data_IF_387210928323
#
_entry.id   IF_387210928323
#
_cell.length_a   1.000
_cell.length_b   1.000
_cell.length_c   1.000
_cell.angle_alpha   90.00
_cell.angle_beta   90.00
_cell.angle_gamma   90.00
#
_symmetry.space_group_name_H-M   'P 1'
#
loop_
_entity.id
_entity.type
_entity.pdbx_description
1 polymer ?
#
# COMPACT_ATOMS: atom_id res chain seq x y z
N UNK A 1 -17.90 -8.99 65.26
CA UNK A 1 -18.77 -10.35 64.17
C UNK A 1 -18.01 -10.36 63.00
N UNK A 2 -17.56 -11.54 62.58
CA UNK A 2 -17.04 -11.14 60.88
C UNK A 2 -17.65 -11.40 59.88
N UNK A 3 -17.20 -10.29 59.16
CA UNK A 3 -17.95 -10.28 57.78
C UNK A 3 -17.58 -11.13 56.94
N UNK A 4 -18.16 -12.37 56.86
CA UNK A 4 -18.28 -13.08 55.91
C UNK A 4 -18.54 -12.46 54.13
N UNK A 5 -17.86 -12.69 53.16
CA UNK A 5 -18.49 -12.41 51.97
C UNK A 5 -19.56 -13.22 51.64
N UNK A 6 -20.53 -12.47 51.68
CA UNK A 6 -21.33 -13.48 51.02
C UNK A 6 -21.57 -13.54 49.77
N UNK A 7 -22.24 -14.85 49.71
CA UNK A 7 -21.87 -15.73 48.12
C UNK A 7 -22.45 -14.96 46.99
N UNK A 8 -22.39 -15.25 45.56
CA UNK A 8 -23.05 -14.48 44.83
C UNK A 8 -24.62 -15.07 44.48
N UNK A 9 -24.54 -16.23 45.23
CA UNK A 9 -26.07 -17.19 45.25
C UNK A 9 -27.00 -16.38 46.07
N UNK A 10 -26.65 -16.04 47.43
CA UNK A 10 -26.92 -15.61 48.29
C UNK A 10 -27.38 -14.06 48.22
N UNK A 11 -26.43 -13.21 47.49
CA UNK A 11 -26.77 -12.04 47.22
C UNK A 11 -28.02 -11.64 46.25
N UNK A 12 -28.32 -12.90 45.14
CA UNK A 12 -28.64 -12.84 44.30
C UNK A 12 -30.33 -13.33 44.87
N UNK A 13 -30.67 -14.49 45.88
CA UNK A 13 -31.68 -14.38 46.21
C UNK A 13 -32.31 -13.06 47.53
N UNK A 14 -30.89 -12.60 48.19
CA UNK A 14 -31.42 -11.15 48.76
C UNK A 14 -31.69 -10.04 47.25
N UNK A 15 -31.71 -10.17 46.18
CA UNK A 15 -31.63 -9.20 45.03
C UNK A 15 -33.51 -9.42 44.55
N UNK A 16 -33.43 -10.62 44.29
CA UNK A 16 -35.02 -11.09 43.94
C UNK A 16 -36.01 -10.72 44.97
N UNK A 17 -35.85 -11.14 46.22
CA UNK A 17 -36.85 -11.09 46.97
C UNK A 17 -36.61 -9.47 47.40
N UNK A 18 -35.91 -8.63 46.92
CA UNK A 18 -35.97 -6.85 47.05
C UNK A 18 -35.63 -6.35 48.08
N UNK A 19 -34.51 -7.38 49.11
CA UNK A 19 -33.91 -7.26 50.56
C UNK A 19 -32.18 -6.21 50.16
N UNK A 20 -32.30 -6.05 49.02
CA UNK A 20 -30.63 -5.08 48.82
C UNK A 20 -31.60 -3.69 48.84
N UNK A 21 -30.68 -2.66 49.48
CA UNK A 21 -30.99 -1.45 49.73
C UNK A 21 -29.92 -0.26 49.15
N UNK A 22 -30.12 0.77 48.91
CA UNK A 22 -29.09 1.99 48.70
C UNK A 22 -27.55 1.53 47.96
N UNK A 23 -27.06 1.69 48.73
CA UNK A 23 -25.60 1.26 47.77
C UNK A 23 -25.24 -0.15 47.59
N UNK A 24 -26.09 -0.55 47.99
CA UNK A 24 -25.78 -2.26 47.72
C UNK A 24 -26.46 -2.73 46.42
N UNK A 25 -27.82 -2.44 46.54
CA UNK A 25 -28.61 -2.32 45.60
C UNK A 25 -27.88 -1.89 44.04
N UNK A 26 -27.54 -0.52 44.57
CA UNK A 26 -26.72 0.14 42.84
C UNK A 26 -25.11 -0.49 42.42
N UNK A 27 -24.36 -1.21 43.40
CA UNK A 27 -23.75 -2.18 43.04
C UNK A 27 -23.97 -3.42 42.49
N UNK A 28 -24.97 -3.97 42.84
CA UNK A 28 -25.00 -5.25 42.89
C UNK A 28 -25.80 -4.88 40.82
N UNK A 29 -26.98 -4.05 40.63
CA UNK A 29 -27.17 -3.84 39.57
C UNK A 29 -26.24 -2.97 38.59
N UNK A 30 -25.40 -2.22 38.94
CA UNK A 30 -23.92 -1.73 38.01
C UNK A 30 -23.29 -3.09 37.33
N UNK A 31 -23.14 -4.38 39.04
CA UNK A 31 -22.47 -5.40 38.37
C UNK A 31 -23.37 -6.46 37.16
N UNK A 32 -24.87 -6.38 37.44
CA UNK A 32 -25.77 -7.25 36.76
C UNK A 32 -25.49 -7.34 35.19
N UNK A 33 -25.20 -5.69 34.96
CA UNK A 33 -25.29 -5.19 33.69
C UNK A 33 -23.97 -6.12 32.77
N UNK A 34 -22.71 -6.49 33.04
CA UNK A 34 -21.52 -7.16 32.31
C UNK A 34 -21.38 -8.45 32.84
N UNK A 35 -21.91 -8.80 34.55
CA UNK A 35 -21.10 -10.05 34.46
C UNK A 35 -22.35 -11.05 34.65
N UNK A 36 -21.92 -12.55 33.99
CA UNK A 36 -22.68 -13.31 33.22
C UNK A 36 -23.21 -14.01 34.68
N UNK A 37 -21.84 -14.39 35.75
CA UNK A 37 -21.64 -15.53 36.59
C UNK A 37 -23.22 -14.79 37.78
N UNK A 38 -23.40 -13.79 37.62
CA UNK A 38 -24.97 -13.55 38.54
C UNK A 38 -25.86 -13.13 37.76
N UNK A 39 -25.69 -12.91 36.50
CA UNK A 39 -27.00 -13.09 35.89
C UNK A 39 -27.89 -14.25 35.99
N UNK A 40 -27.14 -15.11 36.10
CA UNK A 40 -26.87 -17.08 36.14
C UNK A 40 -27.88 -16.91 37.77
N UNK A 41 -26.62 -16.66 38.85
CA UNK A 41 -27.30 -16.91 39.86
C UNK A 41 -29.02 -15.94 40.20
N UNK A 42 -29.30 -14.89 39.68
CA UNK A 42 -30.26 -14.23 39.43
C UNK A 42 -31.63 -14.84 39.04
N UNK A 43 -30.91 -15.63 37.63
CA UNK A 43 -32.17 -16.64 36.95
C UNK A 43 -32.20 -17.57 37.76
N UNK A 44 -31.09 -18.28 37.98
CA UNK A 44 -31.69 -19.36 39.25
C UNK A 44 -32.59 -18.83 40.27
N UNK A 45 -32.55 -17.74 41.05
CA UNK A 45 -33.01 -17.51 41.68
C UNK A 45 -34.39 -17.33 41.82
N UNK A 46 -34.56 -16.40 40.40
CA UNK A 46 -36.11 -16.26 40.15
C UNK A 46 -37.30 -17.54 40.01
N UNK A 47 -35.84 -18.56 39.18
CA UNK A 47 -36.90 -20.10 38.86
C UNK A 47 -36.68 -20.91 40.25
N UNK A 48 -36.32 -20.85 41.56
CA UNK A 48 -36.21 -20.91 42.48
C UNK A 48 -37.42 -20.42 43.51
N UNK A 49 -37.96 -19.13 43.53
CA UNK A 49 -39.12 -18.33 43.98
C UNK A 49 -40.50 -18.51 42.92
N UNK A 50 -40.51 -18.47 41.85
CA UNK A 50 -41.76 -19.22 40.67
C UNK A 50 -42.32 -19.87 41.36
N UNK A 51 -42.14 -20.90 41.98
CA UNK A 51 -43.08 -22.13 42.54
C UNK A 51 -43.98 -21.40 43.53
N UNK A 52 -43.58 -20.70 44.26
CA UNK A 52 -44.03 -19.84 45.66
C UNK A 52 -45.16 -18.82 45.29
N UNK A 53 -44.43 -18.10 43.80
CA UNK A 53 -45.40 -16.88 42.96
C UNK A 53 -46.95 -18.13 42.68
N UNK A 54 -46.71 -18.55 42.10
CA UNK A 54 -47.58 -19.34 41.52
C UNK A 54 -48.86 -20.48 42.33
N UNK A 55 -48.44 -20.25 43.64
CA UNK A 55 -49.56 -20.00 44.85
C UNK A 55 -50.00 -19.24 45.68
N UNK A 56 -49.73 -18.24 44.91
CA UNK A 56 -49.99 -16.62 45.30
C UNK A 56 -51.74 -16.37 44.62
N UNK A 57 -53.05 -15.61 45.18
CA UNK A 57 -54.32 -15.73 44.72
C UNK A 57 -54.01 -14.70 43.86
N UNK A 58 -54.55 -14.52 42.57
CA UNK A 58 -54.62 -13.70 41.78
C UNK A 58 -55.07 -12.23 41.92
N UNK A 59 -54.86 -11.17 42.25
CA UNK A 59 -55.34 -10.09 42.40
C UNK A 59 -55.77 -8.96 41.01
N UNK A 60 -56.69 -8.62 40.74
CA UNK A 60 -56.97 -8.15 39.42
C UNK A 60 -56.74 -6.91 39.29
N UNK A 61 -55.44 -6.08 38.51
CA UNK A 61 -54.95 -4.86 38.72
C UNK A 61 -55.93 -4.04 38.35
N UNK A 62 -56.10 -2.69 38.63
CA UNK A 62 -56.90 -1.54 38.01
C UNK A 62 -56.47 -1.12 36.50
N UNK A 63 -57.71 -0.53 35.72
CA UNK A 63 -57.23 -0.04 34.44
C UNK A 63 -56.60 1.29 34.90
N UNK A 64 -56.94 2.31 35.62
CA UNK A 64 -55.84 3.32 36.04
C UNK A 64 -54.48 2.84 36.32
N UNK A 65 -53.86 2.09 36.62
CA UNK A 65 -52.81 1.48 37.07
C UNK A 65 -52.33 0.76 35.66
N UNK A 66 -52.31 0.33 34.74
CA UNK A 66 -52.40 -0.33 33.58
C UNK A 66 -52.56 0.99 32.61
N UNK A 67 -52.88 1.73 32.12
CA UNK A 67 -53.18 3.08 31.48
C UNK A 67 -51.61 3.95 31.69
N UNK A 68 -51.34 4.22 33.57
CA UNK A 68 -49.97 4.80 33.91
C UNK A 68 -48.78 4.24 33.38
N UNK A 69 -48.66 2.66 33.59
CA UNK A 69 -47.49 2.05 32.76
C UNK A 69 -47.64 2.05 31.44
N UNK A 70 -48.43 2.29 30.44
CA UNK A 70 -48.86 2.14 29.17
C UNK A 70 -48.20 3.67 28.66
N UNK A 71 -48.66 5.10 29.75
CA UNK A 71 -48.23 6.02 29.43
C UNK A 71 -46.42 6.31 29.94
N UNK A 72 -46.39 5.73 30.37
CA UNK A 72 -45.11 6.12 31.08
C UNK A 72 -43.58 4.96 30.02
N UNK A 73 -43.88 4.21 29.71
CA UNK A 73 -43.47 2.97 28.49
C UNK A 73 -43.57 3.97 27.19
N UNK A 74 -44.86 4.59 26.71
CA UNK A 74 -44.60 5.86 25.70
C UNK A 74 -43.44 6.81 25.78
N UNK A 75 -43.57 7.19 26.83
CA UNK A 75 -42.19 8.23 27.37
C UNK A 75 -41.10 8.03 26.92
N UNK A 76 -40.33 6.41 27.88
CA UNK A 76 -39.24 6.15 27.76
C UNK A 76 -39.04 5.64 26.13
N UNK A 77 -40.02 5.00 24.96
CA UNK A 77 -39.46 4.74 24.15
C UNK A 77 -39.34 6.02 23.14
N UNK A 78 -40.38 7.09 23.22
CA UNK A 78 -40.68 8.21 22.26
C UNK A 78 -38.92 8.90 22.96
N UNK A 79 -38.40 8.66 24.17
CA UNK A 79 -37.43 10.06 24.98
C UNK A 79 -35.95 8.86 24.37
N UNK A 80 -35.92 7.79 23.53
CA UNK A 80 -35.03 7.04 22.73
C UNK A 80 -34.87 6.87 21.76
N UNK A 81 -35.38 7.92 21.12
CA UNK A 81 -35.55 8.63 19.45
C UNK A 81 -34.79 9.94 19.61
N UNK A 82 -33.97 9.51 20.42
CA UNK A 82 -32.60 10.46 20.09
C UNK A 82 -31.94 10.58 18.34
N UNK A 83 -31.68 11.19 17.35
CA UNK A 83 -30.99 10.67 16.35
C UNK A 83 -29.73 9.80 16.53
N UNK A 84 -29.52 8.97 15.92
CA UNK A 84 -28.14 8.24 16.00
C UNK A 84 -27.34 9.31 16.10
N UNK A 85 -26.72 10.30 17.32
CA UNK A 85 -25.61 11.23 17.36
C UNK A 85 -24.33 10.05 17.00
N UNK A 86 -23.57 10.20 15.50
CA UNK A 86 -22.65 9.61 14.94
C UNK A 86 -21.49 9.64 16.01
N UNK A 87 -20.89 9.09 17.04
CA UNK A 87 -20.04 9.10 18.36
C UNK A 87 -18.63 8.94 17.49
N UNK A 88 -18.49 9.29 16.71
CA UNK A 88 -17.06 9.73 15.80
C UNK A 88 -17.55 11.42 14.46
N UNK A 89 -17.58 12.34 15.76
CA UNK A 89 -17.60 13.58 14.71
C UNK A 89 -16.26 13.82 13.88
N UNK A 90 -15.62 13.03 13.78
CA UNK A 90 -14.79 13.16 12.78
C UNK A 90 -14.89 13.80 11.11
N UNK A 91 -15.39 14.27 11.19
CA UNK A 91 -16.30 14.49 9.17
C UNK A 91 -14.77 15.99 9.07
N UNK A 92 -14.42 16.63 9.88
CA UNK A 92 -13.35 17.58 9.39
C UNK A 92 -12.21 16.88 9.24
N UNK A 93 -11.81 15.98 10.42
CA UNK A 93 -10.18 14.96 9.98
C UNK A 93 -10.47 13.62 8.74
N UNK A 94 -11.79 13.43 8.30
CA UNK A 94 -11.97 13.00 7.04
C UNK A 94 -11.85 13.54 6.42
N UNK A 95 -12.54 14.79 6.00
CA UNK A 95 -12.48 16.10 4.96
C UNK A 95 -11.08 16.32 4.88
N UNK A 96 -10.33 16.39 5.72
CA UNK A 96 -9.06 17.11 5.63
C UNK A 96 -7.93 15.85 4.71
N UNK A 97 -8.28 14.95 5.39
CA UNK A 97 -7.56 13.79 4.64
C UNK A 97 -7.86 13.14 3.48
N UNK A 98 -9.12 13.85 3.41
CA UNK A 98 -9.51 13.48 1.72
C UNK A 98 -8.65 14.52 0.42
N UNK A 99 -8.90 15.84 1.12
CA UNK A 99 -8.44 16.79 0.58
C UNK A 99 -7.01 17.15 0.33
N UNK A 100 -6.13 16.31 1.42
CA UNK A 100 -4.65 15.89 1.37
C UNK A 100 -4.26 14.93 0.71
N UNK A 101 -5.24 14.17 0.66
CA UNK A 101 -5.03 13.05 -0.28
C UNK A 101 -5.28 13.40 -2.13
N UNK A 102 -5.91 13.81 -2.07
CA UNK A 102 -6.60 14.74 -3.94
C UNK A 102 -5.32 15.63 -3.96
N UNK A 103 -4.94 16.59 -3.37
CA UNK A 103 -3.50 17.62 -3.55
C UNK A 103 -2.22 16.71 -3.39
N UNK A 104 -2.34 15.91 -2.82
CA UNK A 104 -1.05 14.79 -3.08
C UNK A 104 -1.22 14.12 -4.22
N UNK A 105 -2.29 13.63 -4.95
CA UNK A 105 -2.45 13.29 -6.33
C UNK A 105 -2.27 13.86 -7.31
N UNK A 106 -2.74 15.33 -7.40
CA UNK A 106 -2.67 16.22 -8.40
C UNK A 106 -1.23 16.15 -8.71
N UNK A 107 -0.13 16.55 -7.49
CA UNK A 107 1.04 16.60 -7.37
C UNK A 107 1.81 15.85 -7.95
N UNK A 108 1.39 14.35 -7.41
CA UNK A 108 2.21 13.17 -8.21
C UNK A 108 2.10 13.10 -9.54
N UNK A 109 0.37 13.38 -9.91
CA UNK A 109 0.24 13.83 -11.55
C UNK A 109 0.93 14.83 -12.21
N UNK A 110 1.66 15.74 -11.53
CA UNK A 110 2.03 17.01 -12.31
C UNK A 110 3.51 16.09 -12.14
N UNK A 111 3.75 15.54 -10.88
CA UNK A 111 5.41 15.42 -11.13
C UNK A 111 5.76 13.99 -12.39
N UNK A 112 5.10 13.15 -12.87
CA UNK A 112 5.02 12.11 -13.40
C UNK A 112 4.84 12.34 -14.70
N UNK A 113 4.23 14.11 -15.14
CA UNK A 113 3.38 14.40 -16.36
C UNK A 113 5.16 14.94 -16.51
N UNK A 114 5.75 15.54 -15.66
CA UNK A 114 7.09 16.57 -16.10
C UNK A 114 8.13 15.54 -16.07
N UNK A 115 7.99 14.46 -15.45
CA UNK A 115 8.93 14.03 -15.56
C UNK A 115 9.40 12.46 -16.52
N UNK A 116 7.67 12.69 -17.38
CA UNK A 116 7.44 11.93 -18.54
C UNK A 116 7.96 13.12 -20.07
N UNK A 117 7.63 14.29 -20.03
CA UNK A 117 8.14 15.29 -20.79
C UNK A 117 9.32 15.50 -20.57
N UNK A 118 10.13 15.71 -19.64
CA UNK A 118 11.93 15.91 -19.69
C UNK A 118 12.86 14.86 -19.76
N UNK A 119 12.43 14.07 -20.38
CA UNK A 119 13.05 12.99 -20.97
C UNK A 119 14.17 13.53 -22.08
N UNK A 120 15.42 13.79 -22.27
CA UNK A 120 16.12 14.48 -23.12
C UNK A 120 15.69 13.77 -24.72
N UNK A 121 15.20 14.11 -25.48
CA UNK A 121 15.55 13.37 -26.95
C UNK A 121 16.99 13.09 -27.53
N UNK A 122 17.14 11.76 -27.70
CA UNK A 122 18.39 11.95 -28.49
C UNK A 122 18.77 12.51 -29.55
N UNK A 123 20.03 13.24 -29.43
CA UNK A 123 20.62 14.45 -30.57
C UNK A 123 20.63 13.04 -32.15
N UNK A 124 21.43 12.06 -31.63
CA UNK A 124 21.78 11.05 -33.02
C UNK A 124 21.25 9.29 -32.82
N UNK A 125 20.83 8.84 -33.52
CA UNK A 125 20.17 7.53 -33.28
C UNK A 125 20.86 6.26 -34.56
N UNK A 126 22.05 5.33 -34.04
CA UNK A 126 22.59 4.27 -34.78
C UNK A 126 21.62 3.06 -34.58
N UNK A 127 21.29 2.64 -36.08
CA UNK A 127 20.90 0.95 -36.11
C UNK A 127 21.97 0.48 -36.59
N UNK A 128 22.44 -0.41 -35.60
CA UNK A 128 23.94 -1.19 -35.95
C UNK A 128 23.18 -2.72 -36.55
N UNK A 129 23.55 -2.92 -37.69
CA UNK A 129 23.80 -4.12 -38.20
C UNK A 129 24.57 -5.38 -38.51
N UNK A 130 24.24 -6.35 -38.54
CA UNK A 130 25.15 -7.51 -37.80
C UNK A 130 26.35 -7.49 -40.25
N UNK A 131 27.23 -8.54 -40.10
CA UNK A 131 27.84 -8.52 -41.34
C UNK A 131 26.72 -9.17 -42.72
N UNK A 132 25.68 -9.44 -42.55
CA UNK A 132 24.85 -9.51 -43.35
C UNK A 132 23.21 -8.45 -43.65
N UNK A 133 23.95 -7.20 -42.71
CA UNK A 133 23.11 -6.25 -43.07
C UNK A 133 21.73 -6.01 -42.23
N UNK A 134 21.39 -7.15 -41.22
CA UNK A 134 20.48 -7.42 -40.46
C UNK A 134 20.46 -6.22 -39.30
N UNK A 135 19.35 -5.80 -39.12
CA UNK A 135 19.58 -4.69 -38.00
C UNK A 135 19.59 -5.39 -36.50
N UNK A 136 20.33 -5.56 -35.40
CA UNK A 136 20.15 -6.33 -34.27
C UNK A 136 20.46 -5.41 -33.37
N UNK A 137 20.66 -4.31 -33.29
CA UNK A 137 20.61 -3.03 -31.81
C UNK A 137 20.37 -1.40 -32.49
N UNK A 138 20.04 -0.94 -31.40
CA UNK A 138 20.00 0.19 -31.77
C UNK A 138 20.96 0.84 -30.19
N UNK A 139 20.88 2.16 -30.99
CA UNK A 139 21.79 3.26 -29.80
C UNK A 139 21.33 4.29 -30.24
N UNK A 140 21.11 5.02 -28.90
CA UNK A 140 19.74 6.24 -28.87
C UNK A 140 21.09 7.35 -27.81
N UNK A 141 21.74 8.09 -28.66
CA UNK A 141 22.95 9.18 -27.69
C UNK A 141 22.36 10.64 -27.68
N UNK A 142 22.56 10.90 -26.41
CA UNK A 142 21.65 12.38 -25.81
C UNK A 142 22.95 12.85 -25.99
N UNK A 143 23.58 12.86 -25.95
CA UNK A 143 24.96 13.98 -26.44
C UNK A 143 25.65 14.12 -25.16
N UNK A 144 25.27 13.52 -24.01
CA UNK A 144 25.50 13.60 -22.02
C UNK A 144 27.02 12.56 -22.34
N UNK A 145 26.75 12.06 -20.76
CA UNK A 145 27.27 10.95 -20.40
C UNK A 145 26.12 9.64 -20.68
N UNK A 146 24.80 9.82 -21.18
CA UNK A 146 23.82 8.61 -21.07
C UNK A 146 24.14 8.31 -22.56
N UNK A 147 23.83 7.08 -22.71
CA UNK A 147 23.25 6.29 -24.22
C UNK A 147 22.64 5.13 -24.01
N UNK A 148 21.33 4.69 -24.22
CA UNK A 148 20.46 3.68 -24.51
C UNK A 148 20.98 2.69 -25.65
N UNK A 149 20.75 1.71 -25.19
CA UNK A 149 21.42 0.76 -26.22
C UNK A 149 19.78 -0.27 -26.11
N UNK A 150 19.31 -0.49 -27.37
CA UNK A 150 17.88 -1.72 -27.19
C UNK A 150 18.52 -2.68 -28.20
N UNK A 151 18.53 -3.77 -27.41
CA UNK A 151 19.13 -5.18 -28.83
C UNK A 151 17.50 -5.45 -29.41
N UNK A 152 17.48 -5.61 -30.69
CA UNK A 152 16.74 -5.95 -31.64
C UNK A 152 16.56 -7.73 -31.73
N UNK A 153 17.60 -8.14 -30.88
CA UNK A 153 17.49 -9.71 -31.05
C UNK A 153 18.51 -10.29 -30.02
N UNK A 154 18.76 -11.60 -29.68
CA UNK A 154 19.44 -11.98 -28.33
C UNK A 154 20.77 -12.56 -28.98
N UNK A 155 21.53 -11.81 -28.06
CA UNK A 155 23.30 -11.90 -28.12
C UNK A 155 23.75 -13.97 -27.56
N UNK A 156 24.12 -14.85 -28.19
CA UNK A 156 24.67 -15.72 -27.47
C UNK A 156 26.15 -15.24 -27.36
N UNK A 157 26.49 -15.04 -26.26
CA UNK A 157 28.14 -15.07 -25.58
C UNK A 157 28.18 -15.81 -24.92
N UNK A 158 29.73 -16.06 -24.69
CA UNK A 158 30.14 -16.83 -23.59
C UNK A 158 29.99 -16.44 -22.25
N UNK A 159 30.13 -16.88 -21.06
CA UNK A 159 29.98 -16.86 -19.69
C UNK A 159 31.02 -16.22 -18.93
N UNK A 160 32.29 -16.09 -19.79
CA UNK A 160 33.61 -15.71 -19.56
C UNK A 160 34.00 -14.20 -20.29
N UNK A 161 32.63 -13.78 -21.29
CA UNK A 161 32.66 -12.83 -21.72
C UNK A 161 31.28 -11.68 -22.09
N UNK A 162 31.85 -10.65 -22.21
CA UNK A 162 30.91 -9.62 -21.80
C UNK A 162 30.75 -8.56 -23.18
N UNK A 163 30.03 -7.85 -23.41
CA UNK A 163 29.16 -7.39 -24.83
C UNK A 163 29.82 -5.77 -24.46
N UNK A 164 30.87 -5.03 -25.01
CA UNK A 164 31.18 -3.88 -24.62
C UNK A 164 29.96 -2.96 -26.09
N UNK A 165 29.53 -1.87 -25.74
CA UNK A 165 28.92 -0.24 -26.88
C UNK A 165 30.30 0.42 -26.73
N UNK A 166 30.90 0.61 -27.83
CA UNK A 166 31.54 1.92 -28.43
C UNK A 166 30.85 2.98 -29.09
N UNK A 167 31.53 4.25 -29.25
CA UNK A 167 31.61 4.99 -30.39
C UNK A 167 32.94 5.40 -30.80
N UNK A 168 32.90 6.20 -31.94
CA UNK A 168 33.76 6.56 -32.53
C UNK A 168 33.66 8.52 -32.63
N UNK A 169 34.06 9.07 -31.31
CA UNK A 169 34.08 10.37 -31.67
C UNK A 169 35.00 11.30 -32.36
N UNK A 170 36.09 10.77 -32.64
CA UNK A 170 36.54 11.23 -33.46
C UNK A 170 37.79 10.54 -33.71
N UNK A 171 38.39 10.61 -35.31
CA UNK A 171 40.12 9.83 -35.72
C UNK A 171 40.71 10.36 -34.35
N UNK A 172 40.75 10.96 -34.29
CA UNK A 172 42.17 11.95 -33.45
C UNK A 172 41.52 11.42 -32.22
N UNK A 173 40.52 11.20 -31.86
CA UNK A 173 40.18 10.58 -29.85
C UNK A 173 40.21 9.34 -30.63
N UNK A 174 39.52 8.65 -31.20
CA UNK A 174 39.65 7.36 -31.34
C UNK A 174 38.65 6.39 -30.64
N UNK A 175 38.43 5.14 -30.76
CA UNK A 175 36.90 4.91 -30.23
C UNK A 175 37.25 4.73 -28.77
N UNK A 176 35.85 4.83 -27.87
CA UNK A 176 35.70 5.23 -26.61
C UNK A 176 34.72 4.17 -26.14
N UNK A 177 34.72 3.60 -24.96
CA UNK A 177 33.84 2.95 -24.66
C UNK A 177 32.48 3.65 -23.46
N UNK A 178 31.39 3.05 -24.35
CA UNK A 178 30.14 3.99 -23.68
C UNK A 178 29.88 3.07 -22.60
N UNK A 179 30.21 1.77 -22.30
CA UNK A 179 29.52 1.00 -21.52
C UNK A 179 29.91 -0.64 -21.48
N UNK A 180 29.51 -1.29 -20.73
CA UNK A 180 29.50 -3.35 -20.54
C UNK A 180 27.95 -3.32 -20.61
N UNK A 181 27.12 -4.02 -21.68
CA UNK A 181 25.58 -4.49 -21.20
C UNK A 181 26.03 -5.74 -21.16
N UNK A 182 24.85 -5.79 -19.96
CA UNK A 182 24.72 -7.06 -19.77
C UNK A 182 23.67 -7.70 -20.72
N UNK A 183 23.16 -8.99 -20.62
CA UNK A 183 22.04 -9.91 -21.11
C UNK A 183 20.85 -8.83 -21.31
N UNK A 184 20.64 -7.91 -20.73
CA UNK A 184 19.29 -7.41 -21.02
C UNK A 184 19.15 -6.58 -22.39
N UNK A 185 17.44 -6.66 -22.56
CA UNK A 185 17.12 -6.32 -24.47
C UNK A 185 17.14 -4.52 -24.11
N UNK A 186 17.44 -3.76 -22.77
CA UNK A 186 17.46 -2.30 -22.70
C UNK A 186 18.43 -1.78 -21.59
N UNK A 187 19.60 -1.45 -22.06
CA UNK A 187 20.28 -0.98 -21.37
C UNK A 187 20.69 0.67 -21.23
N UNK A 188 20.79 1.29 -20.20
CA UNK A 188 21.06 2.52 -20.14
C UNK A 188 23.16 2.68 -19.38
N UNK A 189 23.39 3.06 -20.33
CA UNK A 189 25.05 3.14 -20.56
C UNK A 189 25.40 4.40 -19.49
N UNK A 190 26.09 4.28 -18.68
CA UNK A 190 26.57 5.85 -18.14
C UNK A 190 28.28 5.92 -18.81
N UNK A 191 28.66 6.34 -19.44
CA UNK A 191 29.92 6.62 -20.41
C UNK A 191 30.42 7.47 -19.70
N UNK A 192 32.06 7.76 -20.74
CA UNK A 192 32.28 9.07 -20.28
C UNK A 192 31.99 10.47 -20.80
N UNK A 193 32.16 11.42 -20.39
CA UNK A 193 31.74 13.31 -20.92
C UNK A 193 32.76 12.95 -22.47
N UNK A 194 31.51 13.30 -23.12
CA UNK A 194 32.34 13.52 -24.57
C UNK A 194 31.49 14.76 -25.34
N UNK A 195 32.50 14.99 -26.79
CA UNK A 195 32.00 15.53 -26.92
C UNK A 195 30.29 15.65 -27.99
N UNK A 196 29.25 16.37 -28.46
CA UNK A 196 28.46 16.35 -29.09
C UNK A 196 28.51 14.71 -29.93
N UNK A 197 27.56 14.09 -30.50
CA UNK A 197 27.84 13.09 -31.27
C UNK A 197 27.54 13.87 -32.02
N UNK A 198 28.25 13.47 -33.82
CA UNK A 198 27.88 14.04 -34.91
C UNK A 198 27.08 12.77 -35.83
N UNK A 199 26.57 13.70 -36.94
CA UNK A 199 26.32 12.42 -38.46
C UNK A 199 27.09 11.98 -38.35
N UNK A 200 26.61 10.77 -38.93
CA UNK A 200 28.08 9.66 -39.41
C UNK A 200 28.87 9.14 -38.41
N UNK A 201 28.61 9.49 -37.11
CA UNK A 201 29.48 8.85 -36.27
C UNK A 201 29.48 7.16 -36.08
N UNK A 202 30.91 6.33 -36.14
CA UNK A 202 30.39 5.08 -35.81
C UNK A 202 29.94 4.87 -34.62
N UNK A 203 29.03 3.60 -33.92
CA UNK A 203 28.72 3.35 -33.15
C UNK A 203 29.18 1.66 -33.33
N UNK A 204 29.12 0.86 -32.38
CA UNK A 204 29.13 -0.93 -32.40
C UNK A 204 29.32 -1.41 -31.18
N UNK A 205 28.95 -2.65 -31.13
CA UNK A 205 29.19 -3.64 -30.49
C UNK A 205 29.95 -5.17 -30.52
N UNK A 206 31.07 -5.14 -29.56
CA UNK A 206 32.20 -6.00 -29.59
C UNK A 206 31.90 -7.05 -28.48
N UNK A 207 32.72 -8.46 -28.75
CA UNK A 207 32.76 -9.17 -27.61
C UNK A 207 33.77 -9.26 -26.46
N UNK A 208 34.13 -8.51 -25.56
CA UNK A 208 35.29 -8.49 -24.95
C UNK A 208 35.48 -9.60 -24.00
N UNK A 209 37.04 -9.63 -23.30
CA UNK A 209 36.74 -10.20 -21.74
C UNK A 209 35.71 -9.99 -20.47
N UNK A 210 36.10 -10.90 -20.00
CA UNK A 210 35.39 -10.59 -18.44
C UNK A 210 35.53 -9.22 -18.10
N UNK A 211 34.89 -8.02 -17.66
CA UNK A 211 35.35 -6.70 -17.22
C UNK A 211 35.80 -6.08 -18.23
N UNK A 212 35.35 -6.05 -19.65
CA UNK A 212 35.41 -4.74 -20.77
C UNK A 212 37.04 -5.31 -21.83
N UNK A 213 37.35 -4.79 -22.39
CA UNK A 213 38.64 -4.35 -23.09
C UNK A 213 39.36 -3.99 -21.84
N UNK A 214 40.79 -4.07 -21.76
CA UNK A 214 41.70 -4.21 -21.05
C UNK A 214 42.68 -2.94 -21.76
N UNK A 215 42.54 -2.57 -23.11
CA UNK A 215 43.01 -1.57 -23.48
C UNK A 215 42.85 -0.03 -23.99
N UNK A 216 41.43 -0.25 -23.54
CA UNK A 216 40.65 1.54 -23.18
C UNK A 216 40.17 1.02 -25.11
N UNK A 217 40.10 0.29 -25.74
CA UNK A 217 40.22 0.00 -27.62
C UNK A 217 39.58 -0.99 -27.30
N UNK A 218 38.89 -1.31 -28.96
CA UNK A 218 37.80 -2.83 -28.78
C UNK A 218 39.12 -3.71 -29.41
N UNK A 219 39.14 -4.77 -28.14
CA UNK A 219 39.71 -6.19 -28.57
C UNK A 219 39.52 -7.53 -29.09
N UNK A 220 38.21 -7.34 -29.11
CA UNK A 220 37.30 -8.81 -29.46
C UNK A 220 36.51 -8.42 -30.70
N UNK A 221 36.23 -9.78 -31.25
CA UNK A 221 35.10 -9.61 -32.68
C UNK A 221 34.36 -8.64 -32.51
N UNK A 222 33.65 -8.17 -33.44
CA UNK A 222 32.44 -6.99 -33.94
C UNK A 222 31.47 -8.27 -34.14
N UNK A 223 30.12 -7.56 -33.25
CA UNK A 223 29.11 -8.10 -33.75
C UNK A 223 28.16 -7.79 -34.34
N UNK A 224 28.41 -5.85 -34.24
CA UNK A 224 27.18 -5.02 -35.22
C UNK A 224 27.93 -3.64 -35.08
N UNK A 225 27.58 -3.37 -36.12
CA UNK A 225 28.08 -1.64 -36.20
C UNK A 225 27.16 -0.69 -37.02
N UNK A 226 27.35 0.80 -36.72
CA UNK A 226 26.26 1.22 -37.55
C UNK A 226 26.66 2.55 -37.36
N UNK A 227 26.51 3.59 -38.48
CA UNK A 227 26.91 4.83 -38.00
C UNK A 227 25.06 5.84 -37.95
N UNK A 228 25.39 6.67 -37.10
CA UNK A 228 24.62 7.60 -36.52
C UNK A 228 23.56 8.26 -37.55
N UNK A 229 22.73 8.65 -37.51
CA UNK A 229 21.65 9.56 -38.16
C UNK A 229 20.78 10.73 -37.26
N UNK A 230 20.37 11.88 -37.74
CA UNK A 230 20.22 12.53 -36.85
C UNK A 230 18.44 12.07 -36.26
N UNK A 231 18.05 12.06 -35.10
CA UNK A 231 16.89 11.69 -34.44
C UNK A 231 15.86 12.05 -34.96
N UNK A 232 15.39 13.18 -35.92
CA UNK A 232 14.61 14.06 -36.46
C UNK A 232 15.23 14.26 -37.62
#
# INVERSE_FOLDING_TARGET
>A
MSNEARSIDDRADDYVLGLLEGSELETFETALITDVSMQNAVSASRERFLELDMTAKPVPASQALWDGIATRLDKVVRGQEAPPVAANNNGLFWRRLALAASAASILLAIGLGWSLQNRPDPLVIAVLLDEKGQAQALVEDFGDRSAKVTLLTDFTVPKDKVMQVWTLPSQEMGPVSLGLLSTSTTALLDGPELPKPRLDQLYEITVEQSGGSPTGRPTGPILVKGFSKAAH
#
